data_IF_183256183961
#
_entry.id   IF_183256183961
#
_cell.length_a   1.000
_cell.length_b   1.000
_cell.length_c   1.000
_cell.angle_alpha   90.00
_cell.angle_beta   90.00
_cell.angle_gamma   90.00
#
_symmetry.space_group_name_H-M   'P 1'
#
loop_
_entity.id
_entity.type
_entity.pdbx_description
1 polymer ?
#
# COMPACT_ATOMS: atom_id res chain seq x y z
N UNK A 1 20.58 -15.08 -2.63
CA UNK A 1 19.93 -14.95 -1.52
C UNK A 1 17.98 -14.41 -1.83
N UNK A 2 17.46 -16.01 -1.26
CA UNK A 2 16.27 -15.68 -1.47
C UNK A 2 15.50 -14.35 -0.29
N UNK A 3 15.08 -13.46 -1.06
CA UNK A 3 14.28 -12.29 -0.11
C UNK A 3 12.73 -12.91 0.03
N UNK A 4 12.99 -12.91 1.50
CA UNK A 4 11.81 -13.32 1.73
C UNK A 4 10.68 -12.40 1.67
N UNK A 5 9.61 -13.03 0.98
CA UNK A 5 8.40 -12.57 0.59
C UNK A 5 7.95 -11.67 2.14
N UNK A 6 7.48 -10.25 2.11
CA UNK A 6 7.26 -9.96 3.37
C UNK A 6 5.43 -10.40 3.37
N UNK A 7 5.30 -10.43 5.33
CA UNK A 7 3.87 -11.08 5.36
C UNK A 7 2.99 -10.03 5.29
N UNK A 8 1.55 -9.91 4.76
CA UNK A 8 0.57 -8.94 5.22
C UNK A 8 -0.02 -9.08 6.13
N UNK A 9 0.08 -7.51 6.79
CA UNK A 9 -0.61 -7.06 7.01
C UNK A 9 -2.31 -7.34 6.77
N UNK A 10 -3.28 -7.77 7.77
CA UNK A 10 -4.98 -8.18 6.94
C UNK A 10 -5.57 -6.30 7.19
N UNK A 11 -5.40 -6.13 8.13
CA UNK A 11 -5.90 -4.46 8.16
C UNK A 11 -4.82 -3.62 8.44
N UNK A 12 -4.08 -3.08 7.47
CA UNK A 12 -3.52 -1.72 7.71
C UNK A 12 -4.31 -0.98 7.89
N UNK A 13 -3.82 0.80 8.84
CA UNK A 13 -4.17 2.17 8.90
C UNK A 13 -4.25 2.16 7.54
N UNK A 14 -5.50 3.37 7.25
CA UNK A 14 -5.14 3.62 5.30
C UNK A 14 -4.43 4.72 5.42
N UNK A 15 -4.09 5.64 6.94
CA UNK A 15 -3.69 7.06 7.20
C UNK A 15 -1.92 6.85 6.72
N UNK A 16 -1.78 7.16 6.01
CA UNK A 16 -0.33 7.69 5.10
C UNK A 16 0.27 8.98 5.53
N UNK A 17 0.89 9.19 7.24
CA UNK A 17 1.02 10.32 8.05
C UNK A 17 2.05 11.01 7.25
N UNK A 18 3.07 10.06 7.06
CA UNK A 18 4.40 10.23 6.25
C UNK A 18 4.95 9.64 5.31
N UNK A 19 6.02 9.70 4.60
CA UNK A 19 6.60 8.53 3.50
C UNK A 19 6.31 7.62 4.09
N UNK A 20 7.43 7.04 5.51
CA UNK A 20 7.10 5.77 6.09
C UNK A 20 6.16 4.93 6.04
N UNK A 21 5.36 5.70 6.55
CA UNK A 21 3.38 5.08 6.70
C UNK A 21 3.06 4.97 4.80
N UNK A 22 3.02 5.48 4.20
CA UNK A 22 3.04 5.55 2.56
C UNK A 22 3.93 4.25 2.90
N UNK A 23 5.05 4.32 2.33
CA UNK A 23 5.88 2.98 1.87
C UNK A 23 5.51 1.80 2.25
N UNK A 24 5.07 1.72 4.10
CA UNK A 24 4.23 0.49 4.54
C UNK A 24 2.95 -0.08 4.11
N UNK A 25 2.52 1.17 3.55
CA UNK A 25 1.19 0.90 2.66
C UNK A 25 0.78 0.16 1.47
N UNK A 26 1.96 0.24 1.05
CA UNK A 26 2.27 0.12 -0.23
C UNK A 26 3.06 -1.54 -0.30
N UNK A 27 4.06 -1.40 0.62
CA UNK A 27 4.81 -2.56 0.54
C UNK A 27 3.87 -3.79 1.29
N UNK A 28 2.97 -3.27 2.15
CA UNK A 28 1.79 -4.45 2.30
C UNK A 28 1.02 -4.66 1.33
N UNK A 29 0.60 -3.56 0.51
CA UNK A 29 -0.37 -4.19 -1.11
C UNK A 29 0.87 -4.91 -1.59
N UNK A 30 2.15 -5.12 -2.04
CA UNK A 30 2.71 -5.84 -2.22
C UNK A 30 2.93 -7.14 -1.80
N UNK A 31 2.87 -7.60 -0.45
CA UNK A 31 2.78 -8.36 0.58
C UNK A 31 1.59 -9.03 0.15
N UNK A 32 -0.04 -8.93 0.41
CA UNK A 32 -1.40 -9.29 -0.22
C UNK A 32 -0.79 -9.87 -1.88
N UNK A 33 -0.31 -9.48 -2.69
CA UNK A 33 0.14 -10.14 -4.12
C UNK A 33 1.11 -11.06 -4.00
N UNK A 34 1.90 -11.41 -3.15
CA UNK A 34 2.59 -12.27 -2.86
C UNK A 34 3.83 -12.09 -3.75
N UNK A 35 4.19 -11.20 -4.34
CA UNK A 35 4.91 -10.94 -5.31
C UNK A 35 6.59 -10.64 -4.91
N UNK A 36 7.60 -11.17 -5.43
CA UNK A 36 8.92 -10.44 -5.05
C UNK A 36 9.12 -9.08 -5.72
N UNK A 37 9.39 -8.41 -4.69
CA UNK A 37 10.11 -6.42 -4.92
C UNK A 37 10.24 -6.69 -6.54
N UNK A 38 11.42 -7.78 -7.38
CA UNK A 38 12.06 -7.78 -8.65
C UNK A 38 10.95 -7.66 -9.73
N UNK A 39 9.93 -8.81 -9.65
CA UNK A 39 8.41 -8.80 -10.56
C UNK A 39 7.81 -8.11 -10.24
N UNK A 40 7.55 -7.61 -9.24
CA UNK A 40 6.64 -6.35 -8.61
C UNK A 40 7.17 -5.02 -9.31
N UNK A 41 8.52 -4.91 -9.41
CA UNK A 41 8.92 -3.18 -10.04
C UNK A 41 8.76 -3.89 -11.92
N UNK A 42 9.17 -5.03 -12.25
CA UNK A 42 8.41 -4.92 -13.26
C UNK A 42 7.57 -5.08 -14.03
N UNK A 43 6.34 -5.60 -13.47
CA UNK A 43 5.23 -5.62 -13.58
C UNK A 43 4.22 -3.91 -13.93
N UNK A 44 5.07 -3.26 -12.80
CA UNK A 44 4.74 -2.10 -12.50
C UNK A 44 5.43 -0.81 -13.44
N UNK A 45 6.50 -1.68 -14.34
CA UNK A 45 7.76 -0.78 -15.50
C UNK A 45 7.99 0.24 -14.15
N UNK A 46 8.07 0.01 -13.30
CA UNK A 46 9.89 1.02 -12.55
C UNK A 46 10.37 0.18 -12.33
N UNK A 47 11.57 0.75 -11.82
CA UNK A 47 12.91 0.43 -11.35
C UNK A 47 12.92 -0.18 -9.76
N UNK A 48 13.31 -2.02 -9.31
CA UNK A 48 13.44 -2.06 -8.29
C UNK A 48 13.85 -0.94 -7.07
N UNK A 49 14.97 -0.60 -7.57
CA UNK A 49 15.21 0.32 -6.48
C UNK A 49 14.57 1.36 -6.25
N UNK A 50 13.59 2.05 -7.18
CA UNK A 50 12.16 3.20 -6.89
C UNK A 50 11.77 2.40 -5.90
N UNK A 51 10.99 1.34 -6.52
CA UNK A 51 9.75 0.40 -5.76
C UNK A 51 10.45 0.01 -4.06
N UNK A 52 12.01 -0.21 -4.10
CA UNK A 52 12.43 -0.09 -2.56
C UNK A 52 12.48 0.89 -1.80
N UNK A 53 13.14 1.88 -2.24
CA UNK A 53 12.86 3.13 -1.98
C UNK A 53 11.69 3.88 -1.60
N UNK A 54 10.42 3.78 -2.18
CA UNK A 54 9.33 3.66 -1.62
C UNK A 54 8.56 3.47 -0.93
N UNK A 55 8.80 1.51 -0.62
CA UNK A 55 8.68 0.91 0.58
C UNK A 55 9.18 1.01 1.87
N UNK A 56 10.67 1.80 1.96
CA UNK A 56 11.31 1.60 3.05
C UNK A 56 10.97 3.42 2.84
N UNK A 57 9.93 4.23 2.59
CA UNK A 57 9.44 5.79 2.82
C UNK A 57 10.73 6.50 2.58
N UNK A 58 11.75 6.05 1.15
CA UNK A 58 12.25 7.25 0.90
C UNK A 58 11.72 7.97 0.19
N UNK A 59 12.10 8.80 -0.11
CA UNK A 59 12.12 9.98 -1.52
C UNK A 59 11.94 9.46 -3.01
N UNK A 60 11.22 9.29 -3.49
CA UNK A 60 10.70 9.18 -4.58
C UNK A 60 9.72 10.42 -5.77
N UNK A 61 10.52 10.68 -6.79
CA UNK A 61 9.46 11.09 -7.38
C UNK A 61 8.27 10.94 -7.81
N UNK A 62 7.27 11.75 -7.54
CA UNK A 62 5.73 12.03 -7.71
C UNK A 62 5.18 11.17 -8.93
N UNK A 63 6.10 11.06 -10.23
CA UNK A 63 5.52 10.74 -11.33
C UNK A 63 5.25 8.57 -11.46
N UNK A 64 6.52 8.80 -10.20
CA UNK A 64 6.48 7.01 -9.90
C UNK A 64 5.84 6.33 -8.94
N UNK A 65 5.62 7.42 -7.93
CA UNK A 65 4.84 7.24 -6.68
C UNK A 65 2.84 7.11 -7.20
N UNK A 66 2.47 7.73 -8.24
CA UNK A 66 1.59 7.58 -8.99
C UNK A 66 1.50 6.27 -9.57
N UNK A 67 2.20 5.82 -10.36
CA UNK A 67 2.42 4.70 -11.17
C UNK A 67 2.39 3.27 -10.23
N UNK A 68 2.94 3.79 -9.30
CA UNK A 68 2.92 2.22 -8.57
C UNK A 68 2.19 2.04 -7.44
N UNK A 69 1.24 2.95 -7.59
CA UNK A 69 -0.15 3.00 -6.61
C UNK A 69 -1.41 2.80 -7.53
N UNK A 70 -0.95 2.80 -8.62
CA UNK A 70 -2.11 2.61 -9.78
C UNK A 70 -2.20 0.85 -10.09
N UNK A 71 -0.57 0.91 -10.27
CA UNK A 71 -0.49 -0.34 -10.58
C UNK A 71 -0.68 -1.60 -9.91
N UNK A 72 -0.54 -1.17 -8.33
CA UNK A 72 -1.42 -1.86 -7.37
C UNK A 72 -2.81 -1.87 -7.29
N UNK A 73 -3.80 -0.94 -7.24
CA UNK A 73 -4.91 -0.53 -7.63
C UNK A 73 -5.28 0.23 -5.97
N UNK A 74 -3.86 0.96 -5.75
CA UNK A 74 -4.10 1.83 -4.29
C UNK A 74 -4.60 3.01 -5.22
N UNK A 75 -5.00 4.26 -4.33
CA UNK A 75 -5.46 5.51 -4.69
C UNK A 75 -4.96 6.49 -3.56
N UNK A 76 -4.70 7.56 -3.82
CA UNK A 76 -4.45 8.82 -3.30
C UNK A 76 -5.48 9.51 -2.77
N UNK A 77 -5.92 9.23 -1.55
CA UNK A 77 -7.45 10.48 -1.25
C UNK A 77 -6.82 12.11 -0.43
N UNK A 78 -6.59 13.13 -0.62
CA UNK A 78 -6.34 14.50 -0.33
C UNK A 78 -7.90 14.94 1.00
N UNK A 79 -7.09 15.55 2.19
CA UNK A 79 -8.72 15.60 2.70
C UNK A 79 -8.23 16.43 3.65
N UNK A 80 -8.82 17.33 4.10
CA UNK A 80 -8.85 18.13 5.31
C UNK A 80 -8.26 17.62 6.93
N UNK A 81 -7.42 18.28 7.60
CA UNK A 81 -7.11 17.29 8.51
C UNK A 81 -8.40 16.94 9.54
N UNK A 82 -9.03 18.28 9.23
CA UNK A 82 -10.11 17.11 10.69
C UNK A 82 -11.11 16.38 9.97
N UNK A 83 -10.86 16.16 8.62
CA UNK A 83 -11.77 15.38 8.21
C UNK A 83 -11.19 13.47 8.36
N UNK A 84 -10.08 13.67 8.64
CA UNK A 84 -9.31 12.43 8.61
C UNK A 84 -9.45 11.70 9.29
N UNK A 85 -9.97 11.80 11.26
CA UNK A 85 -10.22 10.75 12.06
C UNK A 85 -11.84 10.16 11.06
N UNK A 86 -13.40 10.97 10.33
CA UNK A 86 -14.05 10.61 10.11
C UNK A 86 -13.85 9.77 8.62
N UNK A 87 -13.08 9.83 8.03
CA UNK A 87 -12.51 8.99 6.70
C UNK A 87 -11.65 7.79 6.82
N UNK A 88 -11.15 7.68 8.18
CA UNK A 88 -10.31 6.88 8.59
C UNK A 88 -11.38 5.44 9.44
N UNK A 89 -12.58 6.37 10.16
CA UNK A 89 -13.44 5.19 10.59
C UNK A 89 -14.28 4.72 9.64
N UNK A 90 -14.53 5.50 8.42
CA UNK A 90 -15.59 4.61 7.46
C UNK A 90 -14.68 3.52 6.99
N UNK A 91 -13.40 4.01 6.54
CA UNK A 91 -12.62 2.82 6.39
C UNK A 91 -12.30 2.17 6.62
N UNK A 92 -11.95 1.79 8.01
CA UNK A 92 -12.23 0.49 8.99
C UNK A 92 -13.28 0.24 9.02
N UNK A 93 -14.57 0.51 9.03
CA UNK A 93 -15.70 -0.08 9.09
C UNK A 93 -15.93 -0.99 7.85
N UNK A 94 -15.71 -0.29 6.65
CA UNK A 94 -15.85 -0.46 5.43
C UNK A 94 -15.35 -2.28 5.70
N UNK A 95 -13.62 -1.92 5.78
CA UNK A 95 -12.79 -3.31 6.04
C UNK A 95 -12.90 -4.60 6.75
N UNK A 96 -13.93 -4.47 7.84
CA UNK A 96 -14.32 -4.90 8.59
C UNK A 96 -15.58 -5.90 8.20
N UNK A 97 -16.62 -5.15 7.75
CA UNK A 97 -17.39 -5.94 7.06
C UNK A 97 -17.34 -6.50 5.38
N UNK A 98 -16.27 -5.94 4.89
CA UNK A 98 -15.79 -7.11 3.86
C UNK A 98 -15.18 -8.10 3.83
N UNK A 99 -14.43 -8.52 5.51
CA UNK A 99 -14.02 -9.56 5.64
C UNK A 99 -14.37 -10.31 6.45
N UNK A 100 -15.67 -9.91 6.87
CA UNK A 100 -16.40 -10.76 7.69
C UNK A 100 -17.43 -11.67 6.57
N UNK A 101 -17.66 -11.24 5.47
CA UNK A 101 -18.84 -11.33 4.26
C UNK A 101 -17.77 -12.36 3.66
N UNK A 102 -16.80 -12.56 3.69
CA UNK A 102 -15.88 -14.34 2.85
C UNK A 102 -15.98 -14.84 3.73
N UNK A 103 -16.20 -15.04 4.75
CA UNK A 103 -16.51 -16.16 5.92
C UNK A 103 -17.52 -17.27 5.68
N UNK A 104 -18.58 -16.72 5.00
CA UNK A 104 -19.79 -17.73 4.57
C UNK A 104 -19.85 -18.03 2.82
N UNK A 105 -19.38 -19.02 2.52
CA UNK A 105 -19.12 -19.68 1.34
C UNK A 105 -18.67 -20.86 1.37
#
# INVERSE_FOLDING_TARGET
MARTLPQPIPTPDPLAADLAALGALVRNRRAQTRMRIDDAADMLGVSKDVLSRLENGRAVSLDKLFKVLDGFGLNLLVVPKRDVQTARNVLRDQATVRAGSSGGA
#
